data_IF_429706332012
#
_entry.id   IF_429706332012
#
_cell.length_a   1.000
_cell.length_b   1.000
_cell.length_c   1.000
_cell.angle_alpha   90.00
_cell.angle_beta   90.00
_cell.angle_gamma   90.00
#
_symmetry.space_group_name_H-M   'P 1'
#
loop_
_entity.id
_entity.type
_entity.pdbx_description
1 polymer ?
#
# COMPACT_ATOMS: atom_id res chain seq x y z
N UNK A 1 -9.91 -7.65 -5.51
CA UNK A 1 -9.45 -6.41 -4.96
C UNK A 1 -7.86 -7.19 -4.25
N UNK A 2 -7.83 -8.25 -3.74
CA UNK A 2 -6.40 -8.62 -3.22
C UNK A 2 -4.89 -8.43 -3.77
N UNK A 3 -5.11 -8.41 -5.32
CA UNK A 3 -4.03 -8.56 -6.21
C UNK A 3 -3.92 -6.76 -6.01
N UNK A 4 -4.69 -6.14 -6.14
CA UNK A 4 -4.74 -4.74 -6.28
C UNK A 4 -4.12 -4.01 -4.55
N UNK A 5 -4.34 -4.26 -3.56
CA UNK A 5 -4.25 -4.00 -2.50
C UNK A 5 -3.01 -4.96 -1.84
N UNK A 6 -2.58 -5.94 -2.78
CA UNK A 6 -1.45 -6.21 -2.17
C UNK A 6 -1.38 -7.28 -0.86
N UNK A 7 -3.09 -7.50 -1.00
CA UNK A 7 -2.94 -8.33 0.14
C UNK A 7 -2.62 -9.82 0.13
N UNK A 8 -1.68 -10.59 0.96
CA UNK A 8 -1.49 -12.02 0.60
C UNK A 8 -2.91 -12.52 1.14
N UNK A 9 -3.35 -13.44 0.06
CA UNK A 9 -3.88 -14.55 0.65
C UNK A 9 -3.94 -15.77 -0.40
N UNK A 10 -3.95 -16.99 0.82
CA UNK A 10 -4.31 -18.47 0.10
C UNK A 10 -5.47 -18.92 -0.40
N UNK A 11 -6.07 -18.56 -1.51
CA UNK A 11 -7.08 -19.50 -1.26
C UNK A 11 -7.24 -21.19 -2.07
N UNK A 12 -7.90 -22.33 -1.31
CA UNK A 12 -7.86 -23.39 -1.45
C UNK A 12 -9.26 -23.89 -2.06
N UNK A 13 -8.90 -24.40 -3.05
CA UNK A 13 -10.72 -24.58 -3.81
C UNK A 13 -10.78 -25.99 -3.81
N UNK A 14 -11.98 -26.30 -4.23
CA UNK A 14 -12.13 -28.08 -4.24
C UNK A 14 -12.57 -27.88 -5.80
N UNK A 15 -12.22 -29.15 -6.46
CA UNK A 15 -12.53 -29.27 -7.87
C UNK A 15 -13.16 -30.92 -8.19
N UNK A 16 -13.53 -31.39 -9.25
CA UNK A 16 -14.31 -32.42 -9.62
C UNK A 16 -12.93 -33.55 -9.88
N UNK A 17 -13.48 -34.35 -9.70
CA UNK A 17 -12.56 -35.59 -10.15
C UNK A 17 -11.70 -35.20 -11.26
N UNK A 18 -10.19 -35.58 -11.31
CA UNK A 18 -9.41 -35.28 -12.41
C UNK A 18 -9.86 -36.06 -13.64
N UNK A 19 -10.49 -37.07 -13.69
CA UNK A 19 -10.94 -37.80 -15.07
C UNK A 19 -12.33 -37.36 -15.82
N UNK A 20 -12.80 -35.61 -14.85
CA UNK A 20 -14.34 -35.27 -15.33
C UNK A 20 -13.57 -33.81 -15.77
N UNK A 21 -12.62 -33.70 -15.51
CA UNK A 21 -12.10 -32.03 -16.04
C UNK A 21 -12.10 -32.66 -17.53
N UNK A 22 -12.83 -31.28 -18.06
CA UNK A 22 -12.89 -30.84 -19.33
C UNK A 22 -13.96 -31.56 -19.94
N UNK A 23 -15.24 -32.07 -18.61
CA UNK A 23 -16.45 -32.80 -19.73
C UNK A 23 -18.07 -31.73 -19.11
N UNK A 24 -17.77 -30.95 -18.66
CA UNK A 24 -18.52 -29.97 -18.60
C UNK A 24 -19.55 -30.84 -17.10
N UNK A 25 -18.83 -31.67 -16.54
CA UNK A 25 -18.91 -32.35 -15.44
C UNK A 25 -19.87 -31.24 -14.48
N UNK A 26 -20.74 -32.01 -13.49
CA UNK A 26 -21.67 -31.33 -12.98
C UNK A 26 -21.27 -30.20 -11.56
N UNK A 27 -21.05 -29.11 -11.66
CA UNK A 27 -20.49 -28.07 -10.63
C UNK A 27 -18.83 -28.11 -11.52
N UNK A 28 -18.28 -28.52 -12.38
CA UNK A 28 -16.97 -28.18 -13.07
C UNK A 28 -17.02 -26.85 -13.13
N UNK A 29 -15.92 -26.09 -13.15
CA UNK A 29 -15.52 -24.36 -13.77
C UNK A 29 -13.82 -24.52 -14.19
N UNK A 30 -13.37 -23.78 -15.04
CA UNK A 30 -12.08 -23.55 -15.26
C UNK A 30 -11.60 -22.75 -14.26
N UNK A 31 -11.54 -23.06 -12.76
CA UNK A 31 -10.70 -21.98 -12.08
C UNK A 31 -9.73 -21.28 -12.32
N UNK A 32 -8.86 -22.20 -12.53
CA UNK A 32 -7.67 -21.66 -12.93
C UNK A 32 -8.01 -20.78 -14.10
N UNK A 33 -7.95 -20.38 -15.13
CA UNK A 33 -8.55 -19.70 -16.18
C UNK A 33 -8.89 -18.47 -15.35
N UNK A 34 -10.58 -18.13 -14.90
CA UNK A 34 -10.80 -17.58 -14.19
C UNK A 34 -10.01 -16.06 -12.92
N UNK A 35 -9.24 -17.36 -12.43
CA UNK A 35 -8.62 -16.84 -11.08
C UNK A 35 -7.22 -16.28 -11.87
N UNK A 36 -7.07 -16.47 -12.56
CA UNK A 36 -5.75 -15.79 -13.64
C UNK A 36 -5.06 -14.54 -13.62
N UNK A 37 -6.59 -13.97 -14.01
CA UNK A 37 -6.29 -12.48 -13.82
C UNK A 37 -6.48 -11.76 -12.93
N UNK A 38 -6.18 -12.26 -11.49
CA UNK A 38 -6.67 -11.46 -10.28
C UNK A 38 -5.83 -12.35 -9.44
N UNK A 39 -4.52 -12.66 -9.63
CA UNK A 39 -3.81 -14.18 -8.96
C UNK A 39 -2.41 -13.31 -8.90
N UNK A 40 -1.36 -13.41 -8.38
CA UNK A 40 -0.23 -13.79 -8.48
C UNK A 40 0.57 -15.23 -8.80
N UNK A 41 -0.56 -15.63 -8.61
CA UNK A 41 -0.29 -17.45 -8.73
C UNK A 41 -1.33 -18.12 -8.59
N UNK A 42 -1.34 -19.40 -9.58
CA UNK A 42 -2.24 -20.22 -8.90
C UNK A 42 -2.36 -21.68 -9.52
N UNK A 43 -2.43 -22.65 -9.63
CA UNK A 43 -2.55 -23.82 -10.25
C UNK A 43 -3.43 -24.80 -9.54
N UNK A 44 -3.49 -26.02 -10.39
CA UNK A 44 -4.65 -27.32 -10.27
C UNK A 44 -3.55 -28.41 -9.72
N UNK A 45 -4.46 -29.01 -8.25
CA UNK A 45 -3.33 -30.20 -7.84
C UNK A 45 -4.29 -31.66 -8.14
N UNK A 46 -3.94 -32.24 -8.84
CA UNK A 46 -4.69 -33.67 -9.35
C UNK A 46 -3.92 -34.86 -8.61
N UNK A 47 -3.30 -34.49 -7.78
CA UNK A 47 -2.68 -35.89 -6.90
C UNK A 47 -2.53 -35.41 -5.68
N UNK A 48 -2.10 -36.38 -4.40
CA UNK A 48 -2.61 -36.12 -3.38
C UNK A 48 -0.85 -35.77 -2.63
N UNK A 49 -0.23 -36.57 -3.59
CA UNK A 49 1.23 -36.28 -3.12
C UNK A 49 1.98 -34.94 -3.48
N UNK A 50 1.11 -33.85 -4.65
CA UNK A 50 1.80 -32.70 -4.77
C UNK A 50 1.13 -32.05 -3.87
N UNK A 51 0.18 -32.18 -3.01
CA UNK A 51 -0.09 -31.25 -2.37
C UNK A 51 0.60 -30.40 -1.22
N UNK A 52 1.14 -31.10 -0.88
CA UNK A 52 2.13 -30.21 -0.05
C UNK A 52 3.13 -28.94 -0.40
N UNK A 53 3.56 -29.44 -1.21
CA UNK A 53 4.76 -28.22 -2.32
C UNK A 53 3.69 -27.76 -3.10
N UNK A 54 2.50 -27.66 -3.43
CA UNK A 54 1.74 -26.32 -3.73
C UNK A 54 1.65 -25.82 -2.93
N UNK A 55 1.00 -26.13 -1.86
CA UNK A 55 0.34 -25.25 -0.46
C UNK A 55 2.00 -24.54 0.02
N UNK A 56 2.81 -25.01 -0.21
CA UNK A 56 4.11 -24.54 0.45
C UNK A 56 4.83 -23.48 -0.29
N UNK A 57 4.35 -23.63 -2.09
CA UNK A 57 4.56 -22.62 -2.82
C UNK A 57 3.46 -21.41 -2.79
N UNK A 58 2.20 -21.81 -2.55
CA UNK A 58 1.29 -20.69 -2.63
C UNK A 58 1.55 -19.29 -1.13
N UNK A 59 1.90 -20.20 0.34
CA UNK A 59 2.57 -19.70 0.55
C UNK A 59 3.44 -18.77 0.64
N UNK A 60 4.47 -19.21 0.07
CA UNK A 60 5.88 -18.52 -0.28
C UNK A 60 5.25 -17.34 -1.05
N UNK A 61 4.94 -17.26 -2.58
CA UNK A 61 4.62 -16.65 -3.33
C UNK A 61 3.27 -15.61 -2.45
N UNK A 62 2.59 -15.99 -2.53
CA UNK A 62 1.62 -15.12 -1.62
C UNK A 62 2.22 -13.57 -0.70
N UNK A 63 3.21 -14.54 0.06
CA UNK A 63 3.80 -13.77 1.12
C UNK A 63 5.32 -12.74 0.38
N UNK A 64 5.53 -13.22 -0.24
CA UNK A 64 6.97 -12.38 -0.65
C UNK A 64 7.00 -11.69 -2.12
N UNK A 65 8.03 -10.76 -2.01
CA UNK A 65 7.95 -9.55 -3.33
C UNK A 65 6.91 -8.63 -2.80
N UNK A 66 5.89 -8.16 -3.79
CA UNK A 66 4.93 -7.33 -3.51
C UNK A 66 3.82 -8.47 -3.26
N UNK A 67 3.09 -8.69 -2.19
CA UNK A 67 2.29 -9.74 -1.56
C UNK A 67 1.27 -9.64 -2.66
N UNK A 68 0.64 -10.99 -2.27
CA UNK A 68 -0.68 -10.60 -3.17
C UNK A 68 -1.37 -12.30 -3.21
N UNK A 69 -2.95 -12.70 -3.70
CA UNK A 69 -3.49 -13.39 -3.36
C UNK A 69 -2.78 -14.42 -4.35
N UNK A 70 -3.45 -15.97 -3.82
CA UNK A 70 -2.97 -17.39 -4.65
C UNK A 70 -3.73 -18.28 -4.62
N UNK A 71 -3.81 -19.26 -5.69
CA UNK A 71 -5.14 -20.04 -5.28
C UNK A 71 -4.61 -21.41 -5.62
N UNK A 72 -4.93 -22.43 -5.30
CA UNK A 72 -4.54 -23.85 -5.24
C UNK A 72 -6.05 -24.66 -5.43
N UNK A 73 -6.30 -25.00 -6.81
CA UNK A 73 -7.85 -25.99 -6.84
C UNK A 73 -7.02 -27.38 -6.85
N UNK A 74 -7.63 -27.77 -6.25
CA UNK A 74 -7.73 -29.55 -5.59
C UNK A 74 -8.83 -30.60 -5.70
N UNK A 75 -7.99 -30.89 -7.10
CA UNK A 75 -9.36 -32.39 -7.33
C UNK A 75 -9.99 -33.09 -6.39
N UNK A 76 -11.10 -33.55 -6.76
CA UNK A 76 -11.75 -34.79 -5.68
C UNK A 76 -10.83 -35.88 -5.21
N UNK A 77 -10.34 -36.39 -6.19
CA UNK A 77 -9.67 -37.44 -6.62
C UNK A 77 -8.06 -37.42 -5.98
N UNK A 78 -7.74 -36.32 -5.83
CA UNK A 78 -6.61 -35.76 -5.10
C UNK A 78 -6.88 -35.67 -3.27
N UNK A 79 -8.07 -35.14 -3.37
CA UNK A 79 -8.45 -34.98 -1.82
C UNK A 79 -8.52 -35.71 -0.98
N UNK A 80 -9.26 -37.03 -1.96
CA UNK A 80 -9.42 -38.46 -1.45
C UNK A 80 -7.87 -39.12 -1.52
N UNK A 81 -7.21 -39.27 -2.11
CA UNK A 81 -5.43 -39.61 -2.15
C UNK A 81 -4.88 -40.07 -1.16
N UNK A 82 -4.18 -41.40 -0.28
CA UNK A 82 -3.45 -41.59 0.24
C UNK A 82 -1.70 -41.36 0.02
N UNK A 83 -1.20 -40.32 1.04
CA UNK A 83 0.06 -40.07 0.48
C UNK A 83 1.30 -40.51 1.81
N UNK A 84 2.04 -40.66 2.19
CA UNK A 84 3.23 -40.09 3.18
C UNK A 84 3.25 -38.94 3.19
N UNK A 85 2.78 -38.05 4.76
CA UNK A 85 2.65 -36.84 4.54
C UNK A 85 4.82 -35.89 5.21
N UNK A 86 4.99 -35.65 4.00
CA UNK A 86 6.04 -34.60 4.22
C UNK A 86 5.81 -33.54 3.82
N UNK A 87 5.68 -32.01 4.88
CA UNK A 87 5.52 -30.77 4.86
C UNK A 87 7.26 -29.94 4.68
N UNK A 88 8.11 -29.44 3.54
CA UNK A 88 9.07 -28.85 3.36
C UNK A 88 8.55 -27.33 3.05
N UNK A 89 8.63 -26.23 4.45
CA UNK A 89 8.42 -24.92 3.51
C UNK A 89 9.39 -24.51 2.70
N UNK A 90 8.93 -23.70 1.68
CA UNK A 90 9.84 -23.51 0.19
C UNK A 90 10.02 -22.40 0.88
N UNK A 91 11.17 -22.37 0.27
CA UNK A 91 11.97 -21.36 0.39
C UNK A 91 12.98 -20.42 -0.52
N UNK A 92 13.03 -21.09 -1.60
CA UNK A 92 13.26 -20.87 -3.14
C UNK A 92 12.70 -20.83 -4.21
N UNK A 93 12.12 -20.34 -5.26
CA UNK A 93 11.59 -20.99 -6.83
C UNK A 93 12.51 -20.61 -7.80
N UNK A 94 12.77 -21.46 -9.04
CA UNK A 94 14.38 -21.06 -9.71
C UNK A 94 13.33 -19.87 -10.52
N UNK A 95 12.19 -19.89 -10.73
CA UNK A 95 11.42 -19.21 -11.74
C UNK A 95 10.85 -17.70 -10.96
N UNK A 96 10.84 -17.84 -10.07
CA UNK A 96 9.86 -16.53 -9.11
C UNK A 96 11.57 -15.75 -8.42
N UNK A 97 11.93 -14.59 -8.42
CA UNK A 97 12.55 -13.61 -7.86
C UNK A 97 11.99 -13.20 -7.26
N UNK A 98 11.83 -12.83 -5.66
CA UNK A 98 11.02 -11.50 -5.19
C UNK A 98 11.71 -10.87 -4.87
N UNK A 99 12.79 -11.04 -4.44
CA UNK A 99 13.83 -10.14 -3.88
C UNK A 99 14.95 -9.60 -5.07
N UNK A 100 14.96 -8.36 -4.84
CA UNK A 100 15.90 -7.76 -5.73
C UNK A 100 17.00 -7.18 -5.15
N UNK A 101 18.28 -7.65 -5.58
CA UNK A 101 19.69 -6.72 -5.12
C UNK A 101 19.18 -5.18 -5.36
N UNK A 102 19.20 -4.72 -3.79
CA UNK A 102 19.28 -3.42 -4.30
C UNK A 102 20.35 -2.61 -5.01
N UNK A 103 20.35 -1.69 -5.91
CA UNK A 103 21.87 -1.11 -6.69
C UNK A 103 21.98 -0.03 -5.95
N UNK A 104 23.56 -0.31 -5.61
CA UNK A 104 24.29 0.66 -4.95
C UNK A 104 24.34 2.29 -5.43
N UNK A 105 24.56 2.27 -6.84
CA UNK A 105 24.33 3.44 -7.57
C UNK A 105 23.31 3.97 -7.56
N UNK A 106 22.43 3.77 -7.86
CA UNK A 106 20.91 4.18 -7.44
C UNK A 106 20.56 4.53 -6.10
N UNK A 107 21.27 3.93 -5.15
CA UNK A 107 20.99 4.35 -3.77
C UNK A 107 21.99 5.62 -3.89
N UNK A 108 23.06 6.11 -4.29
CA UNK A 108 24.11 7.15 -4.37
C UNK A 108 23.38 8.27 -5.03
N UNK A 109 22.61 7.92 -6.30
CA UNK A 109 22.01 8.85 -6.90
C UNK A 109 21.08 9.20 -5.76
N UNK A 110 20.31 8.55 -5.67
CA UNK A 110 18.95 9.00 -5.02
C UNK A 110 19.53 9.87 -3.86
N UNK A 111 20.70 9.61 -2.87
CA UNK A 111 21.25 10.54 -1.74
C UNK A 111 21.98 11.40 -2.30
N UNK A 112 21.87 11.92 -3.66
CA UNK A 112 22.61 12.62 -4.10
C UNK A 112 21.56 13.90 -4.26
N UNK A 113 20.40 13.62 -5.14
CA UNK A 113 19.49 14.17 -5.67
C UNK A 113 18.75 14.63 -4.19
N UNK A 114 18.56 13.43 -3.17
CA UNK A 114 17.80 14.40 -1.78
C UNK A 114 19.08 15.81 -1.26
N UNK A 115 19.85 15.59 -1.32
CA UNK A 115 20.83 16.61 -0.64
C UNK A 115 21.16 17.62 -1.28
N UNK A 116 20.77 17.75 -2.54
CA UNK A 116 20.66 18.86 -3.28
C UNK A 116 19.09 19.53 -3.18
N UNK A 117 18.27 19.01 -3.17
CA UNK A 117 16.71 19.00 -3.18
C UNK A 117 16.52 20.45 -2.18
N UNK A 118 15.94 21.36 -2.93
CA UNK A 118 15.50 22.70 -1.76
C UNK A 118 13.97 22.65 -1.53
N UNK A 119 13.16 21.42 -2.14
CA UNK A 119 11.70 21.83 -2.20
C UNK A 119 10.90 19.94 -2.45
N UNK A 120 11.69 19.59 -1.33
CA UNK A 120 11.66 17.70 -1.98
C UNK A 120 10.01 17.46 -0.66
N UNK A 121 9.44 16.92 -1.21
CA UNK A 121 8.82 16.10 -0.84
C UNK A 121 8.74 14.30 -0.94
N UNK A 122 8.14 14.17 0.33
CA UNK A 122 8.38 12.00 0.39
C UNK A 122 6.49 11.59 -0.10
N UNK A 123 6.34 10.98 -0.61
CA UNK A 123 5.19 10.21 -0.79
C UNK A 123 4.96 9.13 -0.17
N UNK A 124 4.27 8.32 0.87
CA UNK A 124 4.84 7.45 1.30
C UNK A 124 3.24 6.46 0.80
N UNK A 125 3.59 5.26 0.10
CA UNK A 125 2.76 4.27 -0.24
C UNK A 125 2.53 3.43 1.06
N UNK A 126 1.42 2.18 0.39
CA UNK A 126 1.18 0.96 1.45
C UNK A 126 2.24 0.08 1.76
N UNK A 127 3.63 0.44 0.72
CA UNK A 127 4.52 -0.36 0.80
C UNK A 127 5.51 -0.37 2.22
N UNK A 128 5.62 0.63 2.77
CA UNK A 128 6.02 0.93 3.83
C UNK A 128 5.69 0.38 5.37
N UNK A 129 4.53 0.22 4.67
CA UNK A 129 3.23 -1.16 5.82
C UNK A 129 3.34 -2.19 5.73
N UNK A 130 3.46 -2.54 4.35
CA UNK A 130 3.84 -4.17 4.25
C UNK A 130 5.16 -4.39 4.49
N UNK A 131 5.67 -3.43 4.03
CA UNK A 131 7.68 -4.13 4.64
C UNK A 131 7.79 -3.64 5.68
N UNK A 132 7.15 -3.06 6.61
CA UNK A 132 7.09 -3.13 7.92
C UNK A 132 8.45 -2.11 8.17
N UNK A 133 8.44 -0.83 7.66
CA UNK A 133 9.69 -0.02 7.74
C UNK A 133 8.77 1.28 8.01
N UNK A 134 8.41 1.27 8.91
CA UNK A 134 7.42 2.70 9.22
C UNK A 134 8.93 3.19 10.27
N UNK A 135 9.22 2.17 10.83
CA UNK A 135 10.45 2.67 11.90
C UNK A 135 12.09 3.58 11.11
N UNK A 136 12.40 2.85 9.62
CA UNK A 136 13.18 2.95 8.96
C UNK A 136 12.52 4.76 8.17
N UNK A 137 11.33 4.98 7.54
CA UNK A 137 10.93 5.92 7.14
C UNK A 137 10.37 7.29 8.61
N UNK A 138 10.33 7.22 9.38
CA UNK A 138 10.88 8.07 10.53
C UNK A 138 12.03 8.36 10.99
N UNK A 139 12.98 7.42 11.00
CA UNK A 139 14.44 8.14 10.80
C UNK A 139 14.70 8.60 9.54
N UNK A 140 14.58 8.40 8.14
CA UNK A 140 14.55 8.99 6.93
C UNK A 140 14.22 10.58 7.31
N UNK A 141 12.96 10.83 7.82
CA UNK A 141 12.29 12.10 8.13
C UNK A 141 13.19 12.74 8.64
N UNK A 142 13.33 12.07 9.89
CA UNK A 142 14.03 12.93 10.88
C UNK A 142 15.50 13.80 10.59
N UNK A 143 15.94 12.84 9.79
CA UNK A 143 17.61 13.25 9.26
C UNK A 143 17.06 13.91 7.64
N UNK A 144 16.14 14.05 7.55
CA UNK A 144 16.26 14.49 6.10
C UNK A 144 15.26 15.84 6.24
N UNK A 145 14.97 16.21 7.32
CA UNK A 145 13.75 17.46 7.27
C UNK A 145 12.78 17.29 6.32
N UNK A 146 12.24 16.50 5.67
CA UNK A 146 11.57 16.53 4.39
C UNK A 146 9.97 16.10 4.99
N UNK A 147 9.46 17.24 4.44
CA UNK A 147 7.96 17.12 5.09
C UNK A 147 7.11 15.54 3.64
N UNK A 148 6.57 14.88 4.64
CA UNK A 148 5.69 14.11 4.19
C UNK A 148 4.27 14.06 3.69
N UNK A 149 4.00 13.50 2.35
CA UNK A 149 2.16 13.46 2.50
C UNK A 149 1.95 11.81 2.20
N UNK A 150 0.98 11.28 2.74
CA UNK A 150 0.27 9.43 2.68
C UNK A 150 -0.37 9.61 0.97
N UNK A 151 -0.34 8.26 0.65
CA UNK A 151 -1.52 7.96 0.23
C UNK A 151 -3.04 7.23 0.66
N UNK A 152 -3.51 6.99 -0.20
CA UNK A 152 -4.65 6.39 0.77
C UNK A 152 -4.59 5.33 1.60
N UNK A 153 -3.75 4.37 0.92
CA UNK A 153 -3.10 2.95 1.40
C UNK A 153 -1.74 3.17 2.47
N UNK A 154 -0.94 4.48 2.66
CA UNK A 154 -0.13 4.65 3.34
C UNK A 154 -0.57 5.49 4.37
N UNK A 155 -1.80 5.52 4.85
CA UNK A 155 -2.33 6.41 5.87
C UNK A 155 -1.99 5.11 7.12
N UNK A 156 -1.89 6.07 7.81
CA UNK A 156 -0.84 5.46 9.52
C UNK A 156 -0.06 4.91 8.81
N UNK A 157 1.06 4.85 7.68
CA UNK A 157 2.19 4.75 8.13
C UNK A 157 3.33 5.25 9.04
N UNK A 158 2.88 7.10 9.58
CA UNK A 158 3.17 7.56 9.84
C UNK A 158 2.29 8.44 10.46
N UNK A 159 1.85 8.84 12.08
CA UNK A 159 1.00 9.39 12.63
C UNK A 159 0.87 10.94 11.98
N UNK A 160 -0.22 10.89 12.24
CA UNK A 160 -0.82 12.45 11.61
C UNK A 160 -0.16 13.68 12.81
N UNK A 161 -0.10 13.46 13.83
CA UNK A 161 0.84 15.01 14.35
C UNK A 161 2.47 14.23 14.63
N UNK A 162 2.51 14.37 13.31
CA UNK A 162 4.40 13.60 12.90
C UNK A 162 4.66 15.08 12.57
N UNK A 163 5.68 16.16 12.82
CA UNK A 163 5.73 17.00 12.60
C UNK A 163 6.28 17.64 10.82
N UNK A 164 6.71 16.40 10.44
CA UNK A 164 6.72 16.62 9.33
C UNK A 164 5.68 16.05 8.55
N UNK A 165 4.60 15.39 8.87
CA UNK A 165 3.66 15.13 8.13
C UNK A 165 2.50 16.06 7.92
N UNK A 166 2.54 15.78 6.06
CA UNK A 166 1.57 17.78 5.75
C UNK A 166 0.57 17.45 4.97
N UNK A 167 0.05 15.93 5.07
CA UNK A 167 -1.50 15.51 5.13
C UNK A 167 -1.60 14.67 4.03
N UNK A 168 -2.96 14.33 3.38
CA UNK A 168 -3.02 13.10 1.88
C UNK A 168 -2.80 13.40 1.28
N UNK A 169 -1.71 13.29 -0.03
CA UNK A 169 -2.43 13.53 -1.55
C UNK A 169 -3.06 12.96 -2.56
N UNK A 170 -3.60 13.39 -3.55
CA UNK A 170 -4.89 12.62 -4.64
C UNK A 170 -6.22 13.13 -4.36
N UNK A 171 -6.98 12.37 -4.92
CA UNK A 171 -8.53 13.23 -5.06
C UNK A 171 -8.67 13.84 -3.77
N UNK A 172 -9.17 12.81 -2.60
CA UNK A 172 -9.72 13.27 -1.44
C UNK A 172 -8.78 13.87 -0.26
N UNK A 173 -7.41 13.83 -0.92
CA UNK A 173 -6.52 14.37 -0.35
C UNK A 173 -6.79 15.73 0.55
N UNK A 174 -5.39 16.09 1.20
CA UNK A 174 -5.41 17.62 1.77
C UNK A 174 -5.20 18.88 0.55
N UNK A 175 -5.21 19.68 0.73
CA UNK A 175 -5.09 20.83 0.07
C UNK A 175 -3.59 21.18 -0.08
N UNK A 176 -3.10 21.14 1.05
CA UNK A 176 -1.26 21.36 0.65
C UNK A 176 -0.52 20.43 -0.02
N UNK A 177 -0.30 19.15 0.22
CA UNK A 177 0.40 18.21 -0.64
C UNK A 177 -0.01 18.44 -2.12
N UNK A 178 -1.81 18.43 -2.46
CA UNK A 178 -2.08 18.31 -3.70
C UNK A 178 -1.90 19.91 -4.52
N UNK A 179 -1.41 21.21 -3.71
CA UNK A 179 -0.96 22.36 -4.57
C UNK A 179 0.49 22.53 -4.80
N UNK A 180 1.32 22.02 -3.63
CA UNK A 180 2.53 22.19 -3.35
C UNK A 180 3.48 20.99 -4.08
N UNK A 181 2.44 20.00 -4.45
CA UNK A 181 3.19 19.23 -5.33
C UNK A 181 3.68 19.51 -6.91
N UNK A 182 2.89 20.24 -7.63
CA UNK A 182 3.73 21.42 -8.14
C UNK A 182 4.96 22.43 -8.10
N UNK A 183 5.27 22.74 -6.65
CA UNK A 183 6.11 23.41 -6.53
C UNK A 183 7.47 22.54 -6.07
N UNK A 184 7.28 21.65 -5.72
CA UNK A 184 8.74 20.54 -5.65
C UNK A 184 9.74 20.90 -6.76
N UNK A 185 10.46 20.00 -6.48
CA UNK A 185 12.28 20.07 -7.19
C UNK A 185 12.28 18.91 -7.18
N UNK A 186 11.94 18.17 -6.13
CA UNK A 186 12.29 16.41 -5.79
C UNK A 186 10.65 15.76 -5.09
N UNK A 187 9.78 14.73 -5.43
CA UNK A 187 9.56 13.57 -5.21
C UNK A 187 10.03 12.21 -4.91
N UNK A 188 9.91 11.67 -3.55
CA UNK A 188 10.45 10.62 -2.95
C UNK A 188 8.98 9.70 -3.07
N UNK A 189 8.56 9.18 -4.25
CA UNK A 189 7.50 7.64 -3.78
C UNK A 189 8.12 6.28 -3.22
N UNK A 190 7.69 6.59 -1.90
CA UNK A 190 8.36 5.27 -0.90
C UNK A 190 6.86 4.05 -0.83
N UNK A 191 7.23 3.07 -1.83
CA UNK A 191 6.39 1.99 -1.81
C UNK A 191 4.90 2.36 -2.56
N UNK A 192 5.02 3.12 -3.46
CA UNK A 192 3.52 3.77 -3.89
C UNK A 192 3.57 3.57 -5.27
N UNK A 193 2.27 3.18 -6.26
CA UNK A 193 1.83 2.23 -7.61
C UNK A 193 1.86 3.54 -8.34
N UNK A 194 1.94 5.11 -7.98
CA UNK A 194 1.41 6.25 -8.99
C UNK A 194 -0.33 6.22 -9.05
N UNK A 195 -1.12 5.69 -8.34
CA UNK A 195 -2.24 5.45 -9.22
C UNK A 195 -2.84 6.70 -8.86
N UNK A 196 -3.50 6.48 -10.16
CA UNK A 196 -4.38 7.49 -11.05
C UNK A 196 -5.18 8.40 -9.79
N UNK A 197 -5.95 7.91 -8.82
CA UNK A 197 -6.42 8.93 -7.34
C UNK A 197 -5.67 9.28 -6.76
N UNK A 198 -4.39 8.95 -6.86
CA UNK A 198 -3.19 10.13 -6.53
C UNK A 198 -2.67 10.81 -7.53
N UNK A 199 -2.32 10.63 -8.42
CA UNK A 199 -1.65 11.14 -9.53
C UNK A 199 -2.81 12.38 -10.60
N UNK A 200 -3.88 12.01 -10.68
CA UNK A 200 -4.55 12.29 -11.57
C UNK A 200 -4.27 12.60 -13.04
N UNK A 201 -3.98 13.82 -13.26
CA UNK A 201 -3.48 13.86 -15.25
C UNK A 201 -1.99 13.37 -14.59
N UNK A 202 -1.17 12.66 -15.01
CA UNK A 202 0.02 12.44 -14.71
C UNK A 202 0.97 13.28 -16.03
N UNK A 203 0.54 13.99 -16.86
CA UNK A 203 0.98 14.82 -17.80
C UNK A 203 1.74 16.33 -16.76
N UNK A 204 0.28 16.58 -15.80
CA UNK A 204 0.84 17.36 -14.87
C UNK A 204 1.19 16.91 -13.46
N UNK A 205 1.53 15.84 -12.44
CA UNK A 205 2.05 15.44 -11.64
C UNK A 205 3.66 15.79 -11.51
N UNK A 206 4.29 16.16 -10.33
CA UNK A 206 5.25 16.74 -10.29
C UNK A 206 6.02 17.54 -11.40
N UNK A 207 5.66 18.03 -12.50
CA UNK A 207 5.60 18.53 -13.10
C UNK A 207 7.52 19.24 -13.52
N UNK A 208 7.55 19.90 -12.16
CA UNK A 208 9.05 20.69 -12.04
C UNK A 208 9.88 19.42 -11.07
N UNK A 209 9.52 18.68 -10.83
CA UNK A 209 9.91 17.49 -9.78
C UNK A 209 11.09 16.56 -11.12
N UNK A 210 12.21 16.17 -9.82
CA UNK A 210 12.95 14.71 -10.51
C UNK A 210 12.11 14.03 -9.75
N UNK A 211 12.03 12.25 -10.17
CA UNK A 211 11.66 11.92 -9.42
C UNK A 211 12.38 10.36 -8.70
N UNK A 212 12.27 10.14 -7.43
CA UNK A 212 13.23 8.57 -7.15
C UNK A 212 11.84 8.36 -6.88
N UNK A 213 11.68 6.79 -6.81
CA UNK A 213 11.34 6.08 -6.61
C UNK A 213 11.49 4.23 -6.29
N UNK A 214 11.41 4.10 -5.06
CA UNK A 214 11.79 3.05 -3.89
C UNK A 214 10.36 1.92 -4.29
N UNK A 215 10.75 1.11 -5.26
CA UNK A 215 9.45 -0.26 -5.28
C UNK A 215 10.17 -1.30 -5.36
N UNK A 216 9.35 -2.57 -4.87
CA UNK A 216 9.89 -3.61 -4.94
C UNK A 216 8.99 -4.36 -6.16
N UNK A 217 8.55 -4.10 -6.72
CA UNK A 217 8.16 -4.84 -8.19
C UNK A 217 8.41 -4.17 -9.18
N UNK A 218 9.21 -4.46 -9.78
CA UNK A 218 9.72 -3.97 -11.35
C UNK A 218 8.47 -3.67 -12.01
N UNK A 219 7.72 -4.07 -12.10
CA UNK A 219 6.34 -3.91 -13.23
C UNK A 219 5.78 -2.30 -12.77
N UNK A 220 5.80 -1.90 -11.68
CA UNK A 220 5.52 -0.65 -11.27
C UNK A 220 6.25 0.56 -11.72
N UNK A 221 7.74 0.44 -12.11
CA UNK A 221 8.75 1.04 -12.38
C UNK A 221 8.17 1.74 -14.00
N UNK A 222 8.50 3.33 -13.55
CA UNK A 222 8.02 3.67 -15.29
C UNK A 222 7.07 3.61 -15.78
N UNK A 223 5.59 2.72 -14.94
CA UNK A 223 4.46 2.33 -15.93
C UNK A 223 3.44 3.54 -16.28
N UNK A 224 3.87 4.87 -15.08
CA UNK A 224 2.46 5.48 -14.94
C UNK A 224 3.30 6.86 -15.06
N UNK A 225 4.43 7.02 -14.29
CA UNK A 225 5.27 8.12 -14.01
C UNK A 225 6.67 7.75 -14.56
N UNK A 226 7.47 8.75 -14.51
CA UNK A 226 9.03 8.17 -15.32
C UNK A 226 9.77 8.42 -13.68
N UNK A 227 10.42 7.69 -13.62
CA UNK A 227 11.16 8.05 -12.53
C UNK A 227 12.57 7.72 -12.68
N UNK A 228 13.14 9.16 -12.35
CA UNK A 228 14.63 9.96 -12.93
C UNK A 228 15.96 8.58 -12.14
N UNK A 229 15.36 8.17 -11.00
CA UNK A 229 16.02 7.11 -9.77
C UNK A 229 15.27 6.46 -9.69
N UNK A 230 15.08 5.25 -10.15
CA UNK A 230 14.35 3.79 -9.75
C UNK A 230 15.04 3.25 -8.92
N UNK A 231 14.79 3.02 -7.85
CA UNK A 231 15.41 1.93 -6.22
C UNK A 231 14.50 0.85 -6.39
N UNK A 232 15.31 -0.01 -7.08
CA UNK A 232 13.91 -1.34 -6.92
C UNK A 232 14.87 -2.50 -5.96
N UNK A 233 14.16 -2.71 -4.63
CA UNK A 233 13.98 -3.70 -3.68
C UNK A 233 13.15 -3.09 -2.81
N UNK A 234 13.25 -3.99 -1.37
CA UNK A 234 12.82 -3.94 -0.33
C UNK A 234 13.12 -2.22 0.23
N UNK A 235 11.66 -1.30 0.64
CA UNK A 235 11.94 -0.16 1.32
C UNK A 235 12.59 -0.45 2.75
N UNK A 236 12.41 -1.69 3.24
CA UNK A 236 13.46 -1.78 4.88
C UNK A 236 14.58 -1.92 4.55
N UNK A 237 15.00 -2.37 3.42
CA UNK A 237 16.15 -2.26 3.23
C UNK A 237 16.98 -0.53 2.37
N UNK A 238 16.34 -0.66 1.63
CA UNK A 238 16.93 0.81 0.83
C UNK A 238 16.65 2.17 1.26
N UNK A 239 15.41 2.34 2.60
CA UNK A 239 15.30 3.36 2.92
C UNK A 239 16.83 3.92 4.01
N UNK A 240 17.36 2.95 4.93
CA UNK A 240 18.27 2.71 5.40
C UNK A 240 19.70 3.37 4.85
N UNK A 241 19.83 2.60 3.35
CA UNK A 241 20.98 2.74 2.91
C UNK A 241 20.96 4.29 2.21
N UNK A 242 19.79 4.78 1.97
CA UNK A 242 19.76 5.90 1.47
C UNK A 242 19.98 7.09 2.80
N UNK A 243 19.29 6.94 4.24
CA UNK A 243 19.66 7.65 5.23
C UNK A 243 20.81 7.34 5.95
N UNK A 244 21.23 6.88 5.52
CA UNK A 244 23.01 6.86 5.98
C UNK A 244 23.72 7.79 5.23
N UNK A 245 23.44 8.00 3.41
CA UNK A 245 24.06 8.49 2.72
C UNK A 245 23.53 9.94 2.71
N UNK A 246 22.62 10.46 3.04
CA UNK A 246 22.23 11.60 3.12
C UNK A 246 22.82 12.46 4.43
N UNK A 247 23.23 13.96 3.94
CA UNK A 247 23.36 14.76 5.50
C UNK A 247 22.36 15.33 5.97
N UNK A 248 22.28 15.47 7.35
CA UNK A 248 21.11 16.23 8.14
C UNK A 248 20.90 17.20 7.40
N UNK A 249 19.62 17.54 7.56
CA UNK A 249 19.04 18.94 6.89
C UNK A 249 17.36 19.34 7.59
N UNK A 250 17.00 20.95 7.44
CA UNK A 250 15.98 21.41 8.14
C UNK A 250 15.11 22.00 6.43
N UNK A 251 14.03 21.56 6.51
CA UNK A 251 13.25 22.11 5.72
C UNK A 251 11.76 23.18 6.11
N UNK A 252 12.34 23.65 6.99
CA UNK A 252 10.75 24.35 8.07
C UNK A 252 10.33 25.39 7.63
N UNK A 253 11.12 25.96 6.46
CA UNK A 253 10.03 26.93 6.06
C UNK A 253 9.18 26.38 4.53
N UNK A 254 10.14 25.15 3.88
CA UNK A 254 8.94 24.59 2.86
C UNK A 254 8.66 23.67 3.56
N UNK A 255 8.44 23.04 4.70
CA UNK A 255 7.27 22.71 5.70
C UNK A 255 5.81 24.02 6.11
N UNK A 256 6.43 25.11 6.34
CA UNK A 256 5.47 26.03 6.54
C UNK A 256 5.00 26.52 5.37
N UNK A 257 4.97 26.45 4.12
CA UNK A 257 4.45 26.72 3.07
C UNK A 257 3.01 25.80 3.08
N UNK A 258 3.60 24.43 3.09
CA UNK A 258 2.26 23.61 3.45
C UNK A 258 1.62 24.01 4.29
N UNK A 259 1.74 23.86 5.86
CA UNK A 259 1.10 24.48 6.64
C UNK A 259 -0.23 26.06 6.64
N UNK A 260 0.53 26.69 5.65
CA UNK A 260 -1.00 27.98 5.05
C UNK A 260 -1.55 27.36 4.83
N UNK A 261 -1.25 26.41 3.73
CA UNK A 261 -2.54 26.00 2.69
C UNK A 261 -3.52 24.99 3.96
N UNK A 262 -2.60 23.95 4.37
CA UNK A 262 -3.25 23.21 5.69
C UNK A 262 -4.22 24.29 6.42
N UNK A 263 -3.53 25.29 6.68
CA UNK A 263 -4.73 26.28 7.39
C UNK A 263 -5.78 27.01 6.93
N UNK A 264 -5.61 27.67 5.38
CA UNK A 264 -6.68 27.67 4.56
C UNK A 264 -7.82 26.08 4.73
N UNK A 265 -7.43 25.31 4.32
CA UNK A 265 -8.47 23.88 4.14
C UNK A 265 -9.38 24.04 5.45
N UNK A 266 -8.03 23.96 6.72
CA UNK A 266 -8.79 24.08 8.12
C UNK A 266 -9.81 24.49 8.47
N UNK A 267 -9.74 25.73 8.19
CA UNK A 267 -10.79 27.45 8.74
C UNK A 267 -11.59 27.11 7.72
N UNK A 268 -11.91 26.53 6.44
CA UNK A 268 -12.57 26.69 5.10
C UNK A 268 -13.46 25.68 5.13
N UNK A 269 -12.84 24.27 5.11
CA UNK A 269 -13.37 23.32 4.99
C UNK A 269 -13.76 22.29 6.20
N UNK A 270 -12.73 22.00 7.06
CA UNK A 270 -12.31 20.95 8.08
C UNK A 270 -13.10 21.58 9.13
N UNK A 271 -13.14 22.38 9.92
CA UNK A 271 -13.86 23.18 10.82
C UNK A 271 -15.20 23.14 10.40
N UNK A 272 -15.19 23.68 9.73
CA UNK A 272 -17.22 23.95 9.15
C UNK A 272 -17.43 22.30 9.02
N UNK A 273 -17.19 21.53 8.78
CA UNK A 273 -17.49 20.03 8.35
C UNK A 273 -17.18 18.83 9.80
N UNK A 274 -16.65 19.68 11.02
CA UNK A 274 -16.77 18.92 12.18
C UNK A 274 -17.29 19.76 13.36
N UNK A 275 -17.69 21.09 13.45
CA UNK A 275 -18.38 22.09 14.44
C UNK A 275 -19.64 21.59 13.96
N UNK A 276 -20.73 21.28 15.13
CA UNK A 276 -21.65 20.94 15.25
C UNK A 276 -22.39 22.10 14.60
N UNK A 277 -23.17 22.10 13.66
CA UNK A 277 -24.35 23.01 13.20
C UNK A 277 -25.80 22.32 12.72
N UNK A 278 -26.85 22.87 13.71
CA UNK A 278 -28.47 22.77 13.63
C UNK A 278 -28.30 21.29 14.60
N UNK A 279 -29.84 20.16 13.73
CA UNK A 279 -30.75 19.16 14.71
C UNK A 279 -30.17 17.69 14.03
N UNK A 280 -29.25 17.65 13.00
CA UNK A 280 -28.65 16.76 12.21
C UNK A 280 -27.19 16.63 12.10
N UNK A 281 -27.00 14.88 12.22
CA UNK A 281 -25.52 14.83 12.35
C UNK A 281 -25.34 14.83 10.99
N UNK A 282 -23.94 15.02 10.83
CA UNK A 282 -22.67 15.52 10.07
C UNK A 282 -21.60 14.60 10.11
N UNK A 283 -21.31 13.97 8.66
CA UNK A 283 -20.07 12.77 8.75
C UNK A 283 -18.97 13.29 9.22
N UNK A 284 -18.62 14.65 9.19
CA UNK A 284 -17.71 14.87 9.78
C UNK A 284 -17.18 15.26 11.15
N UNK A 285 -18.68 15.21 11.84
CA UNK A 285 -18.52 15.75 13.26
C UNK A 285 -18.48 14.05 14.11
N UNK A 286 -19.42 13.04 13.66
CA UNK A 286 -19.33 11.16 13.47
C UNK A 286 -17.87 10.92 13.77
N UNK A 287 -17.15 11.12 12.49
CA UNK A 287 -15.58 11.06 12.51
C UNK A 287 -14.94 11.58 13.40
N UNK A 288 -15.01 12.63 13.13
CA UNK A 288 -14.14 13.84 14.51
C UNK A 288 -14.43 13.57 16.01
N UNK A 289 -15.54 13.23 16.20
CA UNK A 289 -15.85 12.38 17.68
C UNK A 289 -15.51 11.53 17.72
N UNK A 290 -15.89 10.34 16.94
CA UNK A 290 -15.19 8.96 17.07
C UNK A 290 -13.26 8.91 17.54
N UNK A 291 -12.78 9.50 16.35
CA UNK A 291 -11.57 9.80 16.36
C UNK A 291 -10.60 10.57 17.30
N UNK A 292 -11.51 10.89 18.26
CA UNK A 292 -11.18 11.83 19.99
C UNK A 292 -11.37 10.68 20.60
N UNK A 293 -12.37 10.55 20.68
CA UNK A 293 -12.46 9.16 21.99
C UNK A 293 -11.65 7.67 21.56
N UNK A 294 -11.51 7.54 20.43
CA UNK A 294 -11.21 5.78 20.43
C UNK A 294 -9.65 6.36 19.40
N UNK A 295 -8.52 7.35 20.26
CA UNK A 295 -7.15 7.38 19.44
C UNK A 295 -6.40 6.52 19.13
N UNK A 296 -6.50 5.14 19.76
CA UNK A 296 -5.53 3.83 19.77
C UNK A 296 -6.51 3.01 18.86
N UNK A 297 -7.45 3.02 18.38
CA UNK A 297 -8.43 2.47 17.39
C UNK A 297 -7.81 1.83 16.36
N UNK A 298 -8.52 0.58 15.55
CA UNK A 298 -7.67 0.41 14.03
C UNK A 298 -9.48 0.67 13.32
N UNK A 299 -9.32 2.15 12.64
CA UNK A 299 -10.20 2.52 12.06
C UNK A 299 -10.44 1.15 10.62
N UNK A 300 -11.37 0.69 10.85
CA UNK A 300 -11.94 0.35 9.56
C UNK A 300 -13.05 0.51 8.52
N UNK A 301 -12.94 1.18 7.12
CA UNK A 301 -14.05 1.69 6.57
C UNK A 301 -14.17 0.56 5.44
N UNK A 302 -15.36 0.83 5.07
CA UNK A 302 -16.36 0.58 3.79
C UNK A 302 -15.85 1.50 2.71
N UNK A 303 -16.26 1.48 1.70
CA UNK A 303 -16.42 2.24 0.28
C UNK A 303 -17.41 3.53 0.42
N UNK A 304 -17.28 4.22 0.25
CA UNK A 304 -18.07 5.58 -0.16
C UNK A 304 -17.76 6.81 0.40
N UNK A 305 -18.82 7.56 0.83
CA UNK A 305 -18.43 8.97 1.24
C UNK A 305 -17.62 8.86 2.72
N UNK A 306 -18.24 8.15 3.89
CA UNK A 306 -17.48 7.63 5.16
C UNK A 306 -15.73 7.25 4.74
N UNK A 307 -15.53 6.49 3.91
CA UNK A 307 -14.48 6.28 3.55
C UNK A 307 -13.48 7.63 3.19
N UNK A 308 -13.78 8.65 2.52
CA UNK A 308 -13.22 9.86 2.09
C UNK A 308 -13.47 10.73 3.34
N UNK A 309 -14.48 10.57 4.06
CA UNK A 309 -14.36 11.22 5.43
C UNK A 309 -13.78 10.82 6.60
N UNK A 310 -13.81 9.39 6.32
CA UNK A 310 -12.89 9.40 7.64
C UNK A 310 -11.27 9.21 7.63
N UNK A 311 -11.00 9.21 6.07
CA UNK A 311 -9.19 9.36 5.86
C UNK A 311 -8.85 10.83 5.60
N UNK A 312 -9.71 11.22 5.83
CA UNK A 312 -9.30 13.13 5.92
C UNK A 312 -9.68 13.41 7.04
N UNK A 313 -10.78 13.30 8.23
CA UNK A 313 -10.78 13.58 9.30
C UNK A 313 -10.33 13.01 10.60
N UNK A 314 -10.13 11.18 10.51
CA UNK A 314 -9.10 10.82 11.32
C UNK A 314 -8.06 10.97 11.59
N UNK A 315 -7.92 10.95 13.05
CA UNK A 315 -6.89 11.11 13.32
C UNK A 315 -5.78 9.81 13.73
N UNK A 316 -4.83 9.13 13.18
CA UNK A 316 -3.45 8.27 13.08
C UNK A 316 -3.01 8.82 14.13
N UNK A 317 -2.60 8.18 15.21
CA UNK A 317 -1.72 8.49 16.80
C UNK A 317 -1.09 7.32 16.36
N UNK A 318 -1.07 6.10 15.71
CA UNK A 318 -0.32 4.77 15.60
C UNK A 318 -0.05 4.45 14.51
N UNK A 319 1.11 3.22 13.86
CA UNK A 319 0.78 3.27 12.78
C UNK A 319 0.35 1.39 12.75
N UNK A 320 -0.02 1.21 11.37
CA UNK A 320 -1.14 0.17 11.10
C UNK A 320 -2.35 0.08 11.30
N UNK A 321 -2.87 1.50 11.35
CA UNK A 321 -4.34 1.45 12.17
C UNK A 321 -5.34 2.09 11.13
N UNK A 322 -5.28 1.86 9.90
CA UNK A 322 -6.27 1.54 8.80
C UNK A 322 -6.35 0.41 7.88
N UNK A 323 -7.79 -0.14 7.91
CA UNK A 323 -7.79 -1.39 7.11
C UNK A 323 -8.85 -0.70 5.84
N UNK A 324 -8.68 -0.53 5.20
CA UNK A 324 -9.84 -0.06 3.89
C UNK A 324 -9.24 -0.71 2.04
N UNK A 325 -10.37 -0.78 1.53
CA UNK A 325 -10.71 -1.35 0.15
C UNK A 325 -9.85 -0.17 -0.37
N UNK A 326 -8.76 0.00 -1.11
CA UNK A 326 -8.00 0.92 -1.93
C UNK A 326 -7.73 1.21 -3.43
N UNK A 327 -7.76 -0.35 -4.07
CA UNK A 327 -7.07 -0.63 -4.77
C UNK A 327 -8.67 -0.40 -6.20
N UNK A 328 -9.92 -1.40 -5.76
CA UNK A 328 -11.15 -1.97 -6.33
C UNK A 328 -11.90 -0.94 -5.86
N UNK A 329 -12.02 -0.61 -4.43
CA UNK A 329 -13.28 -0.15 -3.80
C UNK A 329 -14.44 -0.67 -3.15
N UNK A 330 -14.00 -2.17 -2.59
CA UNK A 330 -15.21 -2.87 -2.87
C UNK A 330 -16.30 -2.59 -1.21
N UNK A 331 -17.81 -1.96 -1.96
CA UNK A 331 -18.60 -2.11 -1.01
C UNK A 331 -18.78 -4.27 -0.52
N UNK A 332 -19.62 -3.31 0.84
CA UNK A 332 -19.28 -4.55 2.03
C UNK A 332 -17.98 -5.41 2.51
N UNK A 333 -17.03 -4.41 1.90
CA UNK A 333 -15.70 -4.31 2.27
C UNK A 333 -15.39 -4.67 4.30
N UNK A 334 -15.61 -3.25 4.61
CA UNK A 334 -15.82 -2.72 6.18
C UNK A 334 -16.04 -4.13 7.13
N UNK A 335 -17.41 -4.34 7.16
CA UNK A 335 -18.33 -5.48 7.86
C UNK A 335 -17.09 -6.39 8.24
N UNK A 336 -17.01 -7.67 7.04
CA UNK A 336 -16.06 -8.49 7.41
C UNK A 336 -14.26 -8.15 7.78
N UNK A 337 -13.70 -7.33 7.53
CA UNK A 337 -12.62 -6.88 7.80
C UNK A 337 -12.60 -6.19 9.21
N UNK A 338 -13.79 -5.63 9.32
CA UNK A 338 -13.46 -4.89 10.72
C UNK A 338 -13.99 -6.33 11.84
N UNK A 339 -14.37 -7.21 11.85
CA UNK A 339 -14.48 -8.58 12.35
C UNK A 339 -13.26 -9.46 12.37
N UNK A 340 -12.26 -9.50 11.38
CA UNK A 340 -11.06 -9.73 11.03
C UNK A 340 -9.99 -9.18 12.22
N UNK A 341 -9.92 -7.57 11.91
CA UNK A 341 -9.32 -7.05 12.58
C UNK A 341 -9.37 -7.00 14.56
N UNK A 342 -10.60 -7.72 14.74
CA UNK A 342 -11.19 -7.48 16.10
C UNK A 342 -10.47 -8.67 16.48
N UNK A 343 -9.92 -10.48 16.09
CA UNK A 343 -9.79 -11.10 16.64
C UNK A 343 -8.54 -11.43 16.43
#
# INVERSE_FOLDING_TARGET
DALLDSTPIVLISGQVASSTLGTDAFQEINFIEITNSVTKWNCQVKRAEDIPEAIAKAFYIASSGRPGPVVVDITKDAQNGMMEFEYKPMKFIRSYIPHHTIDNDQILEAARLINLSRKPMALIGQGVILGGAEQELKEFLEKSGIPAASTLLGLSALPTDHPQYVGMLGMHGNYGPNIKNRDCDLLIAIGMRFDDRVTGDPSKFGINAKIIHLEIDPAEVNKIVYADVPVLGDVKQSLPMITERISKNDHTEWINEFRVCNNIEREDIIEPAIERRGAHLRMGEVVDAVSKEFDDAILVTDVGQQQMFASKYFRFKRTRSIITSGGLGTMGFGLPAAIGAKI
#
